data_IF_317282247240
#
_entry.id   IF_317282247240
#
_cell.length_a   1.000
_cell.length_b   1.000
_cell.length_c   1.000
_cell.angle_alpha   90.00
_cell.angle_beta   90.00
_cell.angle_gamma   90.00
#
_symmetry.space_group_name_H-M   'P 1'
#
loop_
_entity.id
_entity.type
_entity.pdbx_description
1 polymer ?
#
# COMPACT_ATOMS: atom_id res chain seq x y z
N UNK A 1 -17.68 -27.78 30.65
CA UNK A 1 -17.88 -28.59 31.81
C UNK A 1 -17.22 -27.59 32.93
N UNK A 2 -15.88 -27.66 33.44
CA UNK A 2 -15.47 -26.21 33.81
C UNK A 2 -15.69 -25.41 33.80
N UNK A 3 -15.85 -24.20 33.02
CA UNK A 3 -16.25 -22.99 33.00
C UNK A 3 -17.40 -22.76 33.30
N UNK A 4 -18.61 -23.90 33.01
CA UNK A 4 -20.19 -23.97 33.70
C UNK A 4 -20.04 -23.86 35.07
N UNK A 5 -19.07 -25.19 35.89
CA UNK A 5 -18.83 -24.85 37.21
C UNK A 5 -18.43 -24.30 37.81
N UNK A 6 -17.63 -23.16 37.39
CA UNK A 6 -16.99 -22.01 38.01
C UNK A 6 -17.97 -20.98 37.98
N UNK A 7 -18.68 -20.66 37.05
CA UNK A 7 -19.66 -19.88 37.16
C UNK A 7 -20.69 -20.00 37.90
N UNK A 8 -21.23 -21.16 38.18
CA UNK A 8 -21.99 -21.60 39.28
C UNK A 8 -21.76 -21.04 40.32
N UNK A 9 -20.39 -21.55 40.63
CA UNK A 9 -19.69 -21.17 42.14
C UNK A 9 -19.74 -19.89 42.56
N UNK A 10 -19.18 -19.52 41.30
CA UNK A 10 -18.85 -17.69 41.63
C UNK A 10 -20.66 -17.14 42.01
N UNK A 11 -21.30 -17.82 41.44
CA UNK A 11 -22.99 -17.17 41.18
C UNK A 11 -23.52 -17.53 42.92
N UNK A 12 -22.89 -18.63 43.12
CA UNK A 12 -23.57 -19.69 44.83
C UNK A 12 -22.91 -18.34 45.88
N UNK A 13 -21.55 -18.05 45.76
CA UNK A 13 -20.89 -17.38 46.38
C UNK A 13 -21.35 -15.98 46.68
N UNK A 14 -21.97 -15.50 45.46
CA UNK A 14 -22.33 -13.70 45.66
C UNK A 14 -23.39 -13.69 46.01
N UNK A 15 -24.67 -14.86 45.79
CA UNK A 15 -25.91 -15.02 46.55
C UNK A 15 -25.39 -15.03 47.84
N UNK A 16 -25.11 -16.02 48.45
CA UNK A 16 -24.13 -16.19 50.06
C UNK A 16 -24.00 -14.65 50.82
N UNK A 17 -22.86 -14.17 50.40
CA UNK A 17 -22.64 -13.15 50.52
C UNK A 17 -23.39 -11.95 50.59
N UNK A 18 -24.48 -11.96 49.58
CA UNK A 18 -25.44 -10.91 49.60
C UNK A 18 -26.23 -10.87 50.69
N UNK A 19 -27.33 -12.43 50.85
CA UNK A 19 -27.93 -12.71 52.17
C UNK A 19 -27.25 -12.03 53.15
N UNK A 20 -26.08 -12.35 53.57
CA UNK A 20 -25.16 -12.12 54.74
C UNK A 20 -25.18 -10.88 55.17
N UNK A 21 -24.44 -9.77 54.09
CA UNK A 21 -24.12 -8.43 54.35
C UNK A 21 -25.70 -7.91 54.67
N UNK A 22 -27.04 -8.01 53.91
CA UNK A 22 -27.83 -7.68 53.97
C UNK A 22 -28.73 -7.63 55.05
N UNK A 23 -28.45 -9.09 55.52
CA UNK A 23 -29.18 -9.07 57.32
C UNK A 23 -28.33 -8.08 58.64
N UNK A 24 -27.07 -8.08 57.99
CA UNK A 24 -26.22 -7.46 58.63
C UNK A 24 -26.27 -5.50 58.63
N UNK A 25 -26.59 -5.21 57.22
CA UNK A 25 -27.47 -3.83 57.16
C UNK A 25 -28.78 -3.62 56.69
N UNK A 26 -29.51 -4.01 57.18
CA UNK A 26 -31.15 -3.82 57.19
C UNK A 26 -31.29 -2.33 56.66
N UNK A 27 -31.09 -1.26 56.46
CA UNK A 27 -31.07 0.06 55.99
C UNK A 27 -31.35 0.11 54.65
N UNK A 28 -32.76 0.84 54.47
CA UNK A 28 -32.56 1.47 53.18
C UNK A 28 -32.62 2.60 53.22
N UNK A 29 -31.74 2.96 51.48
CA UNK A 29 -31.01 3.92 51.28
C UNK A 29 -31.75 4.93 49.93
N UNK A 30 -32.71 6.28 50.25
CA UNK A 30 -33.97 6.37 48.93
C UNK A 30 -32.88 7.05 48.32
N UNK A 31 -32.73 6.65 47.01
CA UNK A 31 -32.54 7.02 46.15
C UNK A 31 -33.20 8.55 45.08
N UNK A 32 -32.88 9.44 44.63
CA UNK A 32 -33.92 10.28 43.84
C UNK A 32 -33.30 10.23 42.58
N UNK A 33 -34.08 9.42 41.57
CA UNK A 33 -33.46 9.52 40.66
C UNK A 33 -34.48 10.33 39.53
N UNK A 34 -35.63 10.99 39.69
CA UNK A 34 -36.30 12.22 39.16
C UNK A 34 -37.12 12.78 40.49
N UNK A 35 -37.99 14.00 40.31
CA UNK A 35 -38.10 14.54 41.15
C UNK A 35 -39.24 13.85 41.23
N UNK A 36 -40.23 13.05 40.61
CA UNK A 36 -41.02 12.27 41.45
C UNK A 36 -40.74 10.67 41.17
N UNK A 37 -39.83 10.09 40.95
CA UNK A 37 -39.20 8.92 41.14
C UNK A 37 -38.32 8.85 42.63
N UNK A 38 -38.86 7.67 43.36
CA UNK A 38 -37.60 7.50 44.67
C UNK A 38 -37.82 5.99 44.42
N UNK A 39 -36.46 5.38 44.62
CA UNK A 39 -36.59 3.97 44.60
C UNK A 39 -35.55 3.71 46.31
N UNK A 40 -36.17 3.01 46.75
CA UNK A 40 -35.48 2.17 48.06
C UNK A 40 -34.54 1.15 47.65
N UNK A 41 -33.12 1.16 48.09
CA UNK A 41 -32.63 0.26 47.65
C UNK A 41 -31.68 0.11 49.27
N UNK A 42 -31.45 -1.21 49.39
CA UNK A 42 -30.27 -1.58 50.41
C UNK A 42 -29.08 -1.55 49.84
N UNK A 43 -27.94 -0.80 50.99
CA UNK A 43 -26.90 -0.50 50.43
C UNK A 43 -25.59 -1.54 50.15
N UNK A 44 -25.98 -3.23 50.61
CA UNK A 44 -25.33 -3.82 49.57
C UNK A 44 -25.68 -3.93 48.34
N UNK A 45 -27.18 -4.06 48.23
CA UNK A 45 -27.27 -3.90 46.46
C UNK A 45 -26.94 -2.55 45.68
N UNK A 46 -26.76 -1.76 46.58
CA UNK A 46 -26.21 -0.50 45.41
C UNK A 46 -24.36 -0.78 45.54
N UNK A 47 -23.71 -1.07 46.82
CA UNK A 47 -22.17 -1.70 46.09
C UNK A 47 -21.78 -2.59 45.43
N UNK A 48 -22.87 -3.73 45.76
CA UNK A 48 -22.94 -4.56 44.27
C UNK A 48 -22.87 -4.23 42.99
N UNK A 49 -24.53 -3.19 42.90
CA UNK A 49 -24.37 -3.13 41.44
C UNK A 49 -23.89 -2.45 40.63
N UNK A 50 -22.71 -1.15 42.02
CA UNK A 50 -21.48 -0.11 41.61
C UNK A 50 -20.60 -1.57 40.90
N UNK A 51 -20.24 -2.25 41.50
CA UNK A 51 -19.66 -3.04 41.00
C UNK A 51 -19.25 -3.92 39.75
N UNK A 52 -20.89 -4.31 39.82
CA UNK A 52 -20.71 -4.62 38.37
C UNK A 52 -21.11 -3.89 37.23
N UNK A 53 -21.40 -2.74 37.25
CA UNK A 53 -21.10 -1.47 36.52
C UNK A 53 -19.42 -1.92 36.27
N UNK A 54 -18.73 -1.37 37.11
CA UNK A 54 -17.40 -1.03 36.78
C UNK A 54 -16.95 -2.36 36.45
N UNK A 55 -17.17 -3.99 36.55
CA UNK A 55 -17.03 -4.62 36.30
C UNK A 55 -17.47 -5.04 34.38
N UNK A 56 -18.43 -4.64 33.75
CA UNK A 56 -18.94 -4.59 33.14
C UNK A 56 -18.55 -3.55 31.74
N UNK A 57 -17.90 -2.49 32.14
CA UNK A 57 -17.41 -1.29 31.94
C UNK A 57 -15.63 -1.91 31.59
N UNK A 58 -15.13 -2.31 32.32
CA UNK A 58 -13.98 -2.57 32.25
C UNK A 58 -13.96 -4.04 31.17
N UNK A 59 -14.39 -4.96 31.11
CA UNK A 59 -14.99 -5.46 30.46
C UNK A 59 -14.93 -5.61 28.86
N UNK A 60 -16.11 -4.13 28.88
CA UNK A 60 -16.16 -4.08 27.76
C UNK A 60 -15.09 -3.28 26.82
N UNK A 61 -14.21 -2.29 27.75
CA UNK A 61 -12.54 -1.56 27.13
C UNK A 61 -12.08 -2.70 26.90
N UNK A 62 -12.11 -3.81 27.99
CA UNK A 62 -10.96 -4.74 27.35
C UNK A 62 -11.37 -5.47 25.63
N UNK A 63 -12.58 -5.92 25.83
CA UNK A 63 -13.22 -6.50 24.76
C UNK A 63 -12.95 -5.53 23.88
N UNK A 64 -13.32 -4.40 23.37
CA UNK A 64 -13.08 -3.38 22.42
C UNK A 64 -11.01 -3.53 22.26
N UNK A 65 -10.82 -3.41 23.16
CA UNK A 65 -8.92 -3.35 23.22
C UNK A 65 -8.78 -4.73 21.89
N UNK A 66 -8.83 -5.53 22.85
CA UNK A 66 -8.47 -6.89 21.87
C UNK A 66 -9.12 -7.42 20.48
N UNK A 67 -10.61 -6.68 20.07
CA UNK A 67 -10.84 -6.55 18.81
C UNK A 67 -10.44 -6.34 17.93
N UNK A 68 -10.13 -4.34 18.62
CA UNK A 68 -9.21 -3.76 17.92
C UNK A 68 -7.62 -4.58 17.23
N UNK A 69 -6.67 -4.81 18.22
CA UNK A 69 -5.75 -5.26 17.44
C UNK A 69 -5.92 -7.12 17.12
N UNK A 70 -7.08 -7.39 17.17
CA UNK A 70 -7.25 -8.89 15.87
C UNK A 70 -7.66 -8.27 14.79
N UNK A 71 -8.49 -7.06 14.40
CA UNK A 71 -8.99 -6.72 13.34
C UNK A 71 -7.60 -5.38 12.37
N UNK A 72 -6.73 -5.38 13.07
CA UNK A 72 -5.62 -4.78 12.59
C UNK A 72 -4.44 -5.52 12.47
N UNK A 73 -4.53 -6.25 12.85
CA UNK A 73 -3.34 -7.82 12.70
C UNK A 73 -4.04 -8.34 11.47
N UNK A 74 -5.86 -8.42 10.78
CA UNK A 74 -5.73 -9.30 10.08
C UNK A 74 -5.96 -8.02 8.69
N UNK A 75 -5.96 -6.93 9.09
CA UNK A 75 -5.87 -6.15 7.68
C UNK A 75 -4.20 -5.53 6.82
N UNK A 76 -3.15 -6.27 8.38
CA UNK A 76 -1.77 -5.71 8.06
C UNK A 76 -1.40 -7.21 7.47
N UNK A 77 -1.88 -8.70 7.76
CA UNK A 77 -1.64 -9.09 7.31
C UNK A 77 -2.68 -9.83 5.80
N UNK A 78 -3.32 -9.14 5.18
CA UNK A 78 -4.17 -9.09 4.60
C UNK A 78 -3.66 -8.49 3.29
N UNK A 79 -2.59 -7.17 4.08
CA UNK A 79 -2.06 -6.15 3.01
C UNK A 79 -0.35 -7.03 2.37
N UNK A 80 0.38 -7.64 4.36
CA UNK A 80 1.41 -8.35 3.39
C UNK A 80 1.14 -9.15 2.09
N UNK A 81 0.01 -10.09 2.48
CA UNK A 81 0.16 -10.95 1.69
C UNK A 81 -0.53 -10.77 0.22
N UNK A 82 -1.09 -9.76 0.53
CA UNK A 82 -1.18 -8.95 -1.38
C UNK A 82 -0.07 -9.25 -1.70
N UNK A 83 0.90 -7.88 -1.27
CA UNK A 83 1.99 -7.65 -1.40
C UNK A 83 3.15 -8.78 -1.50
N UNK A 84 3.45 -9.61 -0.96
CA UNK A 84 4.04 -10.94 -1.18
C UNK A 84 3.46 -11.12 -2.51
N UNK A 85 2.71 -11.65 -2.29
CA UNK A 85 1.52 -12.38 -3.99
C UNK A 85 2.55 -11.60 -4.95
N UNK A 86 2.28 -10.35 -5.58
CA UNK A 86 2.82 -9.12 -6.25
C UNK A 86 4.11 -9.36 -6.87
N UNK A 87 5.05 -9.17 -5.72
CA UNK A 87 6.34 -9.47 -5.56
C UNK A 87 6.78 -10.92 -5.88
N UNK A 88 5.96 -12.30 -5.30
CA UNK A 88 6.25 -13.28 -6.44
C UNK A 88 5.62 -13.42 -7.59
N UNK A 89 4.86 -12.72 -8.13
CA UNK A 89 4.49 -12.69 -9.88
C UNK A 89 5.50 -11.79 -10.62
N UNK A 90 6.42 -10.85 -9.78
CA UNK A 90 7.04 -9.98 -10.43
C UNK A 90 7.88 -11.09 -10.87
N UNK A 91 8.68 -12.01 -9.98
CA UNK A 91 10.08 -12.80 -9.62
C UNK A 91 9.87 -13.75 -10.80
N UNK A 92 8.56 -14.70 -10.95
CA UNK A 92 8.22 -15.57 -11.82
C UNK A 92 8.06 -14.87 -12.97
N UNK A 93 7.84 -13.67 -13.59
CA UNK A 93 7.41 -12.89 -14.67
C UNK A 93 8.95 -12.42 -15.29
N UNK A 94 9.89 -12.28 -14.54
CA UNK A 94 11.42 -11.81 -14.61
C UNK A 94 12.11 -13.29 -14.57
N UNK A 95 11.78 -14.35 -14.46
CA UNK A 95 11.96 -15.24 -14.59
C UNK A 95 12.23 -16.02 -15.98
N UNK A 96 10.82 -16.16 -15.67
CA UNK A 96 9.82 -16.54 -17.35
C UNK A 96 10.38 -15.67 -18.42
N UNK A 97 10.70 -14.38 -18.15
CA UNK A 97 11.13 -13.63 -19.50
C UNK A 97 12.68 -14.37 -19.76
N UNK A 98 13.10 -13.86 -18.88
CA UNK A 98 15.17 -14.46 -18.80
C UNK A 98 15.18 -15.57 -19.72
N UNK A 99 14.20 -16.90 -19.49
CA UNK A 99 13.87 -18.37 -19.58
C UNK A 99 13.32 -18.01 -21.21
N UNK A 100 13.20 -17.60 -21.38
CA UNK A 100 12.19 -16.97 -22.81
C UNK A 100 11.49 -17.48 -23.32
N UNK A 101 10.69 -17.32 -22.10
CA UNK A 101 9.14 -17.86 -22.03
C UNK A 101 8.22 -16.47 -22.29
N UNK A 102 8.02 -15.60 -23.19
CA UNK A 102 7.49 -14.83 -22.87
C UNK A 102 6.04 -14.50 -22.91
N UNK A 103 5.44 -15.35 -23.07
CA UNK A 103 3.61 -15.39 -22.99
C UNK A 103 3.43 -15.50 -21.70
N UNK A 104 4.63 -16.86 -21.10
CA UNK A 104 4.00 -17.24 -19.64
C UNK A 104 4.57 -15.37 -18.91
N UNK A 105 5.45 -14.94 -19.39
CA UNK A 105 6.29 -13.55 -18.42
C UNK A 105 4.86 -12.19 -18.27
N UNK A 106 4.06 -12.20 -19.72
CA UNK A 106 2.98 -11.27 -20.08
C UNK A 106 2.08 -11.42 -19.00
N UNK A 107 1.60 -12.88 -18.61
CA UNK A 107 0.31 -13.27 -17.89
C UNK A 107 0.83 -13.32 -16.76
N UNK A 108 1.90 -13.47 -16.50
CA UNK A 108 2.72 -13.25 -14.59
C UNK A 108 1.98 -11.90 -14.36
N UNK A 109 2.82 -10.67 -15.71
CA UNK A 109 3.01 -9.22 -14.64
C UNK A 109 1.54 -9.00 -14.94
N UNK A 110 0.87 -9.49 -16.08
CA UNK A 110 -0.59 -9.02 -16.14
C UNK A 110 -1.35 -8.86 -14.64
N UNK A 111 -0.95 -10.16 -14.14
CA UNK A 111 -1.93 -10.99 -12.96
C UNK A 111 -1.07 -9.91 -11.79
N UNK A 112 -0.08 -9.57 -11.80
CA UNK A 112 0.89 -8.54 -10.91
C UNK A 112 0.37 -7.45 -10.89
N UNK A 113 -0.17 -6.84 -11.78
CA UNK A 113 -0.89 -5.69 -12.34
C UNK A 113 -2.33 -5.49 -12.05
N UNK A 114 -3.17 -6.33 -12.23
CA UNK A 114 -4.63 -6.87 -11.54
C UNK A 114 -4.54 -6.70 -10.31
N UNK A 115 -3.77 -7.36 -9.37
CA UNK A 115 -3.24 -6.99 -7.84
C UNK A 115 -2.72 -5.66 -7.40
N UNK A 116 -2.37 -5.15 -8.39
CA UNK A 116 -1.51 -3.67 -8.16
C UNK A 116 -1.36 -2.95 -9.20
N UNK A 117 -1.94 -2.68 -9.94
CA UNK A 117 -2.10 -1.55 -10.80
C UNK A 117 -0.79 -0.59 -11.04
N UNK A 118 -0.51 0.09 -9.62
CA UNK A 118 0.96 0.83 -9.85
C UNK A 118 1.91 0.31 -9.67
N UNK A 119 2.04 -1.26 -9.68
CA UNK A 119 3.10 -1.49 -9.81
C UNK A 119 4.49 -0.91 -10.58
N UNK A 120 5.50 -0.13 -10.90
CA UNK A 120 6.24 0.54 -12.00
C UNK A 120 6.71 -0.76 -12.70
N UNK A 121 7.28 -1.34 -12.15
CA UNK A 121 8.43 -2.27 -12.22
C UNK A 121 7.60 -3.59 -13.08
N UNK A 122 6.19 -4.23 -12.92
CA UNK A 122 5.54 -4.75 -13.90
C UNK A 122 5.47 -3.73 -14.91
N UNK A 123 4.80 -2.88 -14.77
CA UNK A 123 4.32 -2.08 -16.12
C UNK A 123 5.88 -1.61 -17.07
N UNK A 124 6.86 -1.34 -16.42
CA UNK A 124 8.44 -1.41 -17.51
C UNK A 124 8.48 -2.16 -17.74
N UNK A 125 8.60 -3.37 -17.06
CA UNK A 125 9.19 -5.04 -17.59
C UNK A 125 7.86 -5.42 -19.12
N UNK A 126 6.64 -5.20 -18.56
CA UNK A 126 5.88 -5.29 -20.05
C UNK A 126 5.84 -4.69 -20.91
N UNK A 127 6.01 -3.65 -20.54
CA UNK A 127 5.95 -2.48 -21.72
C UNK A 127 7.46 -2.97 -22.51
N UNK A 128 8.56 -2.89 -21.62
CA UNK A 128 9.73 -4.01 -22.45
C UNK A 128 9.89 -5.13 -23.66
N UNK A 129 8.39 -5.96 -22.78
CA UNK A 129 8.55 -7.16 -23.48
C UNK A 129 7.86 -6.50 -25.34
N UNK A 130 6.12 -5.74 -25.20
CA UNK A 130 5.82 -5.13 -26.07
C UNK A 130 6.89 -4.23 -27.34
N UNK A 131 7.38 -3.72 -26.95
CA UNK A 131 8.53 -2.93 -27.58
C UNK A 131 9.23 -4.21 -28.23
N UNK A 132 9.62 -4.91 -27.94
CA UNK A 132 10.76 -6.17 -28.38
C UNK A 132 9.87 -6.47 -29.22
N UNK A 133 8.13 -6.81 -29.00
CA UNK A 133 6.92 -7.27 -30.29
C UNK A 133 7.32 -6.67 -31.45
N UNK A 134 7.96 -5.19 -31.37
CA UNK A 134 7.43 -3.74 -32.05
C UNK A 134 6.55 -3.32 -31.70
N UNK A 135 5.44 -3.93 -30.96
CA UNK A 135 3.98 -3.14 -30.33
C UNK A 135 4.18 -1.70 -29.48
N UNK A 136 4.67 -0.66 -30.13
CA UNK A 136 5.13 0.31 -29.90
C UNK A 136 3.60 1.11 -29.05
N UNK A 137 2.86 0.80 -29.58
CA UNK A 137 1.30 1.80 -29.27
C UNK A 137 1.24 0.87 -27.45
N UNK A 138 1.17 -0.46 -27.29
CA UNK A 138 1.46 -0.73 -25.96
C UNK A 138 2.28 -0.55 -25.18
N UNK A 139 3.55 -0.38 -25.71
CA UNK A 139 4.66 -0.11 -24.96
C UNK A 139 4.57 1.39 -24.02
N UNK A 140 4.42 2.84 -24.99
CA UNK A 140 4.29 3.76 -24.83
C UNK A 140 3.19 3.58 -23.94
N UNK A 141 1.71 3.50 -24.18
CA UNK A 141 0.72 3.03 -22.83
C UNK A 141 1.17 2.97 -21.61
N UNK A 142 2.02 1.72 -21.28
CA UNK A 142 2.14 1.54 -20.00
C UNK A 142 3.61 1.94 -19.90
N UNK A 143 4.61 2.40 -20.07
CA UNK A 143 5.64 3.35 -19.69
C UNK A 143 5.10 4.64 -19.30
N UNK A 144 3.90 5.34 -20.01
CA UNK A 144 3.07 6.57 -19.66
C UNK A 144 2.52 6.30 -17.97
N UNK A 145 1.92 4.90 -18.03
CA UNK A 145 1.02 4.33 -16.91
C UNK A 145 1.87 4.54 -15.82
N UNK A 146 3.44 4.12 -15.98
CA UNK A 146 4.42 4.32 -14.73
C UNK A 146 4.96 5.23 -14.76
N UNK A 147 5.21 6.47 -16.05
CA UNK A 147 5.26 7.54 -15.73
C UNK A 147 4.71 8.42 -14.78
N UNK A 148 2.97 8.31 -15.16
CA UNK A 148 1.81 8.91 -13.98
C UNK A 148 1.99 8.74 -12.93
N UNK A 149 2.61 7.44 -12.26
CA UNK A 149 2.93 7.16 -10.72
C UNK A 149 4.13 7.29 -10.08
N UNK A 150 5.11 7.33 -10.94
CA UNK A 150 6.35 8.24 -10.99
C UNK A 150 7.36 9.31 -11.66
N UNK A 151 6.73 10.09 -11.48
CA UNK A 151 7.12 11.50 -12.34
C UNK A 151 8.38 11.66 -13.05
N UNK A 152 9.50 11.47 -11.79
CA UNK A 152 10.60 12.12 -12.29
C UNK A 152 11.32 10.61 -11.93
N UNK A 153 10.92 9.43 -12.27
CA UNK A 153 11.83 8.34 -12.54
C UNK A 153 12.33 8.45 -13.85
N UNK A 154 13.96 8.68 -13.80
CA UNK A 154 14.44 8.60 -15.65
C UNK A 154 14.62 7.49 -15.92
N UNK A 155 14.52 6.13 -15.08
CA UNK A 155 14.35 5.16 -16.12
C UNK A 155 13.15 5.02 -16.56
N UNK A 156 11.91 5.36 -16.01
CA UNK A 156 10.67 5.27 -16.54
C UNK A 156 11.04 6.04 -17.92
N UNK A 157 11.43 7.31 -17.69
CA UNK A 157 11.44 8.54 -19.01
C UNK A 157 12.02 7.81 -20.02
N UNK A 158 13.28 7.02 -19.72
CA UNK A 158 14.34 6.77 -20.36
C UNK A 158 13.78 5.25 -21.89
N UNK A 159 13.17 4.54 -21.08
CA UNK A 159 12.06 3.63 -21.70
C UNK A 159 10.82 4.26 -22.30
N UNK A 160 10.29 5.00 -22.12
CA UNK A 160 9.27 5.89 -22.84
C UNK A 160 9.65 6.57 -23.66
N UNK A 161 11.02 6.82 -23.92
CA UNK A 161 12.00 8.11 -24.74
C UNK A 161 11.93 6.62 -26.09
N UNK A 162 12.56 5.86 -26.15
CA UNK A 162 12.94 4.46 -26.92
C UNK A 162 11.41 4.02 -27.47
N UNK A 163 10.51 4.10 -26.68
CA UNK A 163 9.40 3.47 -27.78
C UNK A 163 8.76 4.32 -28.46
N UNK A 164 9.23 6.19 -28.53
CA UNK A 164 8.83 7.09 -28.74
C UNK A 164 9.54 6.48 -30.01
N UNK A 165 10.68 6.71 -29.81
CA UNK A 165 11.45 6.59 -31.16
C UNK A 165 11.12 5.47 -32.03
N UNK A 166 11.07 4.36 -31.42
CA UNK A 166 10.77 3.07 -31.97
C UNK A 166 9.29 3.36 -33.11
N UNK A 167 8.35 4.01 -32.29
CA UNK A 167 7.14 4.65 -32.96
C UNK A 167 7.40 5.59 -33.61
N UNK A 168 8.61 6.38 -34.07
CA UNK A 168 8.88 7.23 -34.82
C UNK A 168 8.28 8.49 -34.58
N UNK A 169 7.99 8.47 -33.34
CA UNK A 169 7.40 9.63 -33.09
C UNK A 169 8.44 10.58 -32.85
N UNK A 170 9.50 11.19 -32.95
CA UNK A 170 10.55 11.71 -32.64
C UNK A 170 10.29 13.36 -32.05
N UNK A 171 9.61 13.91 -31.92
CA UNK A 171 9.00 15.15 -31.55
C UNK A 171 8.75 14.56 -30.05
N UNK A 172 8.28 13.56 -29.55
CA UNK A 172 7.55 13.56 -28.05
C UNK A 172 8.81 12.79 -27.88
N UNK A 173 9.77 12.05 -28.22
CA UNK A 173 11.28 11.65 -27.88
C UNK A 173 11.98 12.77 -27.17
N UNK A 174 12.08 13.75 -27.96
CA UNK A 174 13.03 14.90 -27.78
C UNK A 174 12.40 15.55 -27.01
N UNK A 175 11.35 15.58 -27.01
CA UNK A 175 10.66 16.58 -25.53
C UNK A 175 10.26 15.52 -24.22
N UNK A 176 10.80 14.29 -24.68
CA UNK A 176 10.92 13.36 -23.19
C UNK A 176 12.28 13.26 -22.49
N UNK A 177 13.00 13.16 -23.42
CA UNK A 177 14.57 13.67 -23.34
C UNK A 177 14.88 14.65 -22.65
N UNK A 178 14.16 16.09 -23.17
CA UNK A 178 14.55 17.19 -22.73
C UNK A 178 13.84 17.04 -20.88
N UNK A 179 12.77 16.55 -20.46
CA UNK A 179 12.50 16.20 -19.35
C UNK A 179 13.41 15.50 -18.52
N UNK A 180 13.93 14.58 -19.09
CA UNK A 180 15.30 13.64 -18.34
C UNK A 180 15.99 14.92 -17.92
N UNK A 181 16.95 15.85 -18.79
CA UNK A 181 17.53 16.62 -18.70
C UNK A 181 17.34 17.56 -17.97
N UNK A 182 15.86 18.04 -17.55
CA UNK A 182 15.48 18.72 -16.42
C UNK A 182 15.98 18.83 -14.94
N UNK A 183 15.81 17.06 -14.73
CA UNK A 183 16.10 16.55 -13.34
C UNK A 183 17.78 15.97 -13.58
N UNK A 184 18.30 15.40 -14.33
CA UNK A 184 19.37 15.12 -14.39
C UNK A 184 20.25 15.95 -16.01
N UNK A 185 20.50 17.06 -15.78
CA UNK A 185 21.15 17.54 -16.67
C UNK A 185 22.38 17.15 -17.26
N UNK A 186 22.97 15.99 -16.27
CA UNK A 186 24.28 15.37 -17.25
C UNK A 186 23.95 13.93 -16.90
N UNK A 187 22.86 13.62 -17.67
CA UNK A 187 22.56 11.79 -17.77
C UNK A 187 22.82 11.48 -19.71
N UNK A 188 24.10 10.99 -19.42
CA UNK A 188 24.67 10.70 -20.62
C UNK A 188 23.89 10.22 -21.51
N UNK A 189 22.79 9.25 -21.63
CA UNK A 189 22.06 8.76 -21.90
C UNK A 189 21.22 9.47 -22.52
N UNK A 190 20.70 10.60 -22.04
CA UNK A 190 19.79 11.24 -22.83
C UNK A 190 20.43 12.25 -23.35
N UNK A 191 21.71 13.09 -23.34
CA UNK A 191 21.70 13.34 -23.84
C UNK A 191 22.90 12.79 -25.20
N UNK A 192 23.07 11.37 -25.16
CA UNK A 192 23.77 10.41 -26.56
C UNK A 192 22.22 10.49 -27.39
N UNK A 193 21.40 9.92 -26.75
CA UNK A 193 20.21 9.81 -27.70
C UNK A 193 19.36 10.94 -28.00
N UNK A 194 19.42 11.98 -27.28
CA UNK A 194 18.67 13.77 -27.66
C UNK A 194 19.74 14.24 -29.42
N UNK A 195 20.97 13.75 -29.31
CA UNK A 195 21.81 14.29 -30.14
C UNK A 195 21.72 13.64 -31.22
N UNK A 196 21.21 11.70 -31.22
CA UNK A 196 21.31 11.05 -32.64
C UNK A 196 20.01 11.11 -33.14
N UNK A 197 18.98 11.99 -32.07
CA UNK A 197 17.49 12.31 -32.54
C UNK A 197 17.45 13.18 -33.08
N UNK A 198 18.76 14.23 -32.88
CA UNK A 198 18.69 15.44 -33.49
C UNK A 198 19.13 15.39 -34.91
N UNK A 199 20.49 14.86 -35.35
CA UNK A 199 21.07 14.19 -36.40
C UNK A 199 20.23 13.93 -37.36
N UNK A 200 19.29 12.27 -37.06
CA UNK A 200 18.67 11.93 -38.05
C UNK A 200 16.99 13.50 -38.51
N UNK A 201 16.81 14.13 -37.47
CA UNK A 201 15.94 15.16 -37.83
C UNK A 201 16.46 16.61 -38.66
N UNK A 202 18.25 16.21 -38.60
CA UNK A 202 18.78 17.13 -39.62
C UNK A 202 18.67 18.33 -39.04
N UNK A 203 18.34 18.33 -37.50
CA UNK A 203 18.81 19.54 -36.49
C UNK A 203 20.03 19.59 -36.59
N UNK A 204 21.22 20.20 -37.26
CA UNK A 204 22.34 19.79 -36.69
C UNK A 204 22.96 20.86 -35.91
N UNK A 205 22.81 22.34 -36.20
CA UNK A 205 23.37 23.10 -34.78
C UNK A 205 23.38 22.43 -33.27
N UNK A 206 21.41 22.38 -33.24
CA UNK A 206 21.64 21.76 -32.06
C UNK A 206 22.04 19.90 -31.59
N UNK A 207 22.32 19.33 -32.46
CA UNK A 207 23.48 18.16 -32.26
C UNK A 207 25.08 18.40 -32.16
N UNK A 208 25.11 19.73 -32.58
CA UNK A 208 26.56 19.75 -32.32
C UNK A 208 26.46 20.39 -31.21
N UNK A 209 25.94 21.21 -30.38
CA UNK A 209 25.36 21.82 -28.81
C UNK A 209 25.60 20.58 -27.81
N UNK A 210 24.47 19.80 -28.16
CA UNK A 210 24.80 18.35 -27.22
C UNK A 210 26.26 17.36 -27.24
N UNK A 211 26.42 17.89 -28.76
CA UNK A 211 28.13 16.92 -29.15
C UNK A 211 28.93 17.76 -28.12
N UNK A 212 28.87 18.66 -28.10
CA UNK A 212 30.41 20.22 -27.07
C UNK A 212 29.89 19.31 -25.53
N UNK A 213 28.46 19.04 -25.27
CA UNK A 213 28.32 18.79 -23.61
C UNK A 213 28.74 17.68 -23.08
N UNK A 214 28.99 16.87 -24.12
CA UNK A 214 29.30 15.19 -24.21
C UNK A 214 30.73 15.23 -24.29
N UNK A 215 31.06 15.71 -25.08
CA UNK A 215 32.73 16.45 -24.90
C UNK A 215 33.57 16.54 -23.61
N UNK A 216 32.69 17.94 -23.19
CA UNK A 216 32.94 18.39 -21.69
C UNK A 216 32.95 17.55 -20.50
N UNK A 217 31.69 16.49 -20.60
CA UNK A 217 31.04 15.75 -19.35
C UNK A 217 31.90 14.47 -19.29
N UNK A 218 32.78 13.91 -20.22
CA UNK A 218 33.08 12.82 -20.66
C UNK A 218 35.43 12.90 -20.69
N UNK A 219 35.62 14.34 -20.23
CA UNK A 219 36.46 15.06 -20.24
C UNK A 219 37.58 15.08 -18.74
N UNK A 220 38.18 14.04 -17.96
CA UNK A 220 38.42 14.07 -16.86
C UNK A 220 39.28 15.52 -15.96
N UNK A 221 38.64 15.99 -15.16
CA UNK A 221 39.36 17.18 -14.74
C UNK A 221 40.60 16.93 -14.55
#
# INVERSE_FOLDING_TARGET
>A
MFRLLSTIFLVSVGIFLYSYFRELNPGTITVRTSPDALFELSPVSLVLFSMALGATLVALIVTIKETSHVFMNWRTNRLVRRKEKVDALHRDGTHAFMSKRTADAVNLFERALVIDPNRTDSLLWLGNIYRSESNFTEAIRLHQQAHRIEERNVEVLLELAKDLEGARRYEDALQTLQNILRIEPDNLMALIRKRDLQIRLEKWSDALEIQHRLVKANLPE
#
